data_IF_982581566258
#
_entry.id   IF_982581566258
#
_cell.length_a   1.000
_cell.length_b   1.000
_cell.length_c   1.000
_cell.angle_alpha   90.00
_cell.angle_beta   90.00
_cell.angle_gamma   90.00
#
_symmetry.space_group_name_H-M   'P 1'
#
loop_
_entity.id
_entity.type
_entity.pdbx_description
1 polymer ?
#
# COMPACT_ATOMS: atom_id res chain seq x y z
N UNK A 1 40.35 -33.18 -22.58
CA UNK A 1 41.58 -32.02 -21.91
C UNK A 1 41.57 -31.18 -20.82
N UNK A 2 41.88 -31.52 -19.67
CA UNK A 2 41.28 -30.74 -18.40
C UNK A 2 42.67 -29.73 -18.07
N UNK A 3 42.24 -28.37 -18.10
CA UNK A 3 43.48 -27.55 -17.67
C UNK A 3 43.03 -26.65 -16.36
N UNK A 4 43.88 -26.86 -15.93
CA UNK A 4 43.82 -25.93 -14.23
C UNK A 4 44.02 -25.08 -13.72
N UNK A 5 43.22 -24.20 -13.67
CA UNK A 5 43.37 -22.97 -13.16
C UNK A 5 44.08 -22.99 -11.98
N UNK A 6 44.96 -22.65 -11.72
CA UNK A 6 45.44 -22.55 -10.03
C UNK A 6 45.43 -21.44 -9.34
N UNK A 7 44.54 -21.59 -8.58
CA UNK A 7 44.13 -19.90 -7.68
C UNK A 7 45.79 -19.43 -7.01
N UNK A 8 46.72 -18.89 -6.87
CA UNK A 8 47.79 -18.49 -6.68
C UNK A 8 47.45 -17.25 -5.25
N UNK A 9 48.06 -17.94 -4.25
CA UNK A 9 48.06 -16.94 -3.21
C UNK A 9 48.99 -16.32 -2.40
N UNK A 10 49.68 -15.25 -2.95
CA UNK A 10 50.81 -14.32 -2.00
C UNK A 10 50.88 -13.00 -2.60
N UNK A 11 50.37 -11.84 -1.66
CA UNK A 11 51.26 -11.45 -0.82
C UNK A 11 51.94 -10.31 -2.28
N UNK A 12 51.40 -8.64 -1.19
CA UNK A 12 51.91 -7.54 -1.57
C UNK A 12 51.29 -6.17 -1.22
N UNK A 13 51.40 -6.11 0.17
CA UNK A 13 52.56 -4.62 0.81
C UNK A 13 52.01 -3.44 0.00
N UNK A 14 50.95 -2.82 0.85
CA UNK A 14 50.76 -1.48 0.22
C UNK A 14 51.43 -0.50 1.41
N UNK A 15 52.21 -0.10 0.28
CA UNK A 15 53.14 1.32 1.27
C UNK A 15 52.03 2.74 1.62
N UNK A 16 52.32 2.80 2.71
CA UNK A 16 51.96 4.23 3.44
C UNK A 16 52.81 5.32 2.47
N UNK A 17 52.43 6.57 2.24
CA UNK A 17 53.06 7.31 1.45
C UNK A 17 52.79 9.03 3.28
N UNK A 18 54.26 8.87 4.05
CA UNK A 18 54.04 9.91 4.81
C UNK A 18 54.20 11.07 4.20
N UNK A 19 53.48 12.12 4.94
CA UNK A 19 53.22 13.34 4.93
C UNK A 19 53.64 14.33 6.10
N UNK A 20 54.69 15.66 6.19
CA UNK A 20 55.55 16.07 7.33
C UNK A 20 55.11 16.75 8.06
N UNK A 21 55.42 16.45 9.53
CA UNK A 21 55.72 17.18 10.75
C UNK A 21 55.25 18.34 10.29
N UNK A 22 54.10 19.04 11.37
CA UNK A 22 54.27 20.76 11.48
C UNK A 22 53.80 20.47 13.45
N UNK A 23 54.86 21.39 13.57
CA UNK A 23 54.27 21.66 15.16
C UNK A 23 53.13 22.00 16.11
N UNK A 24 52.53 21.52 16.67
CA UNK A 24 51.49 21.70 17.88
C UNK A 24 51.87 23.12 18.17
N UNK A 25 50.62 23.92 17.34
CA UNK A 25 50.02 25.55 17.85
C UNK A 25 48.88 25.08 18.45
N UNK A 26 48.56 25.49 20.00
CA UNK A 26 47.85 25.39 20.98
C UNK A 26 46.14 26.27 19.89
N UNK A 27 45.51 25.56 20.79
CA UNK A 27 43.97 25.87 20.05
C UNK A 27 43.39 26.99 20.70
N UNK A 28 43.46 28.37 19.91
CA UNK A 28 42.88 29.42 20.17
C UNK A 28 40.65 29.27 20.88
N UNK A 29 40.61 29.42 21.46
CA UNK A 29 39.06 29.19 21.77
C UNK A 29 38.69 30.31 21.11
N UNK A 30 37.72 30.17 20.36
CA UNK A 30 36.67 31.81 20.18
C UNK A 30 35.47 31.97 21.73
N UNK A 31 36.00 32.55 23.16
CA UNK A 31 35.16 33.16 23.35
C UNK A 31 34.03 34.28 23.04
N UNK A 32 32.78 33.50 22.56
CA UNK A 32 31.86 34.20 21.97
C UNK A 32 31.90 35.08 23.74
N UNK A 33 31.40 36.41 23.54
CA UNK A 33 30.70 37.46 24.61
C UNK A 33 29.51 37.62 24.22
N UNK A 34 28.31 36.52 24.37
CA UNK A 34 26.93 36.58 24.55
C UNK A 34 26.10 37.44 26.15
N UNK A 35 26.13 38.42 26.12
CA UNK A 35 25.27 39.48 27.00
C UNK A 35 24.24 39.66 26.15
N UNK A 36 23.16 38.42 26.61
CA UNK A 36 21.68 37.97 26.15
C UNK A 36 21.46 39.08 27.20
N UNK A 37 21.13 40.56 27.20
CA UNK A 37 19.61 40.66 27.85
C UNK A 37 18.45 40.29 28.07
N UNK A 38 18.17 39.47 29.01
CA UNK A 38 16.86 38.69 29.23
C UNK A 38 15.41 40.09 29.11
N UNK A 39 15.06 39.74 28.30
CA UNK A 39 13.54 40.50 27.72
C UNK A 39 12.41 38.84 28.15
N UNK A 40 12.08 39.71 29.41
CA UNK A 40 11.31 38.65 30.50
C UNK A 40 10.54 37.42 30.29
N UNK A 41 10.10 37.25 30.95
CA UNK A 41 9.04 35.52 30.46
C UNK A 41 8.05 35.58 30.19
N UNK A 42 7.60 37.31 29.59
CA UNK A 42 6.49 37.16 28.58
C UNK A 42 6.84 36.73 26.87
N UNK A 43 7.94 36.82 26.82
CA UNK A 43 8.40 36.50 25.23
C UNK A 43 8.22 34.85 25.13
N UNK A 44 8.75 34.17 26.12
CA UNK A 44 8.28 32.95 25.95
C UNK A 44 6.83 32.65 25.94
N UNK A 45 6.16 32.79 26.76
CA UNK A 45 4.53 32.36 27.08
C UNK A 45 3.70 32.98 25.63
N UNK A 46 4.59 33.92 25.01
CA UNK A 46 3.97 34.58 23.41
C UNK A 46 4.49 33.69 22.34
N UNK A 47 5.70 33.06 22.50
CA UNK A 47 6.24 32.36 21.46
C UNK A 47 5.14 30.43 21.63
N UNK A 48 4.73 30.11 22.80
CA UNK A 48 4.20 29.06 23.34
C UNK A 48 2.91 29.09 22.70
N UNK A 49 2.17 30.36 22.93
CA UNK A 49 1.15 30.61 22.88
C UNK A 49 1.22 30.73 20.83
N UNK A 50 1.79 31.23 20.11
CA UNK A 50 2.04 31.33 19.07
C UNK A 50 2.36 29.96 18.53
N UNK A 51 3.05 29.41 18.83
CA UNK A 51 3.10 28.20 18.34
C UNK A 51 1.74 27.40 18.36
N UNK A 52 1.11 27.10 19.76
CA UNK A 52 0.19 26.32 19.80
C UNK A 52 -1.17 26.98 19.26
N UNK A 53 -1.42 28.63 18.56
CA UNK A 53 -2.58 28.81 17.77
C UNK A 53 -1.98 28.34 15.68
N UNK A 54 -0.82 28.42 15.46
CA UNK A 54 -0.05 28.41 14.75
C UNK A 54 -0.44 26.91 14.18
N UNK A 55 -0.31 25.85 15.31
CA UNK A 55 -0.55 24.43 15.15
C UNK A 55 -1.85 23.77 15.08
N UNK A 56 -2.75 24.48 15.92
CA UNK A 56 -3.83 24.19 16.11
C UNK A 56 -4.70 24.41 14.57
N UNK A 57 -4.36 26.50 13.94
CA UNK A 57 -4.69 26.81 12.93
C UNK A 57 -4.48 25.62 11.33
N UNK A 58 -3.23 25.44 11.73
CA UNK A 58 -2.71 24.59 10.69
C UNK A 58 -3.53 23.23 10.55
N UNK A 59 -3.68 22.26 11.80
CA UNK A 59 -4.52 21.21 12.48
C UNK A 59 -5.96 21.39 10.95
N UNK A 60 -6.90 22.50 11.28
CA UNK A 60 -7.88 22.98 10.92
C UNK A 60 -7.84 23.16 9.26
N UNK A 61 -6.92 24.38 9.16
CA UNK A 61 -6.46 24.72 7.27
C UNK A 61 -6.02 23.80 6.56
N UNK A 62 -5.13 22.77 7.20
CA UNK A 62 -5.02 21.39 6.00
C UNK A 62 -5.99 20.62 6.23
N UNK A 63 -7.10 20.55 5.29
CA UNK A 63 -8.41 19.42 5.27
C UNK A 63 -7.13 18.21 4.74
N UNK A 64 -7.11 17.02 5.71
CA UNK A 64 -6.84 15.85 4.89
C UNK A 64 -7.26 16.14 3.77
N UNK A 65 -6.51 15.81 2.90
CA UNK A 65 -6.50 15.98 0.96
C UNK A 65 -6.61 14.82 1.16
N UNK A 66 -8.22 13.95 1.45
CA UNK A 66 -8.40 12.82 0.60
C UNK A 66 -7.82 13.02 -1.44
N UNK A 67 -6.56 13.58 -1.21
CA UNK A 67 -6.59 13.38 -2.84
C UNK A 67 -6.67 11.70 -3.28
N UNK A 68 -8.10 11.62 -3.69
CA UNK A 68 -8.17 9.78 -4.87
C UNK A 68 -7.28 9.80 -5.35
N UNK A 69 -5.88 8.97 -5.35
CA UNK A 69 -4.88 8.51 -5.89
C UNK A 69 -4.39 7.23 -5.27
N UNK A 70 -5.55 6.56 -4.70
CA UNK A 70 -5.47 4.93 -5.14
C UNK A 70 -3.54 4.54 -4.75
N UNK A 71 -3.22 4.42 -2.97
CA UNK A 71 -2.87 3.57 -2.39
C UNK A 71 -2.78 3.47 -1.09
N UNK A 72 -4.52 3.53 -0.60
CA UNK A 72 -4.31 2.94 0.31
C UNK A 72 -4.20 1.88 1.08
N UNK A 73 -3.27 1.39 2.02
CA UNK A 73 -3.32 0.19 2.19
C UNK A 73 -4.82 -0.76 2.93
N UNK A 74 -4.67 -1.67 2.05
CA UNK A 74 -5.99 -2.89 2.06
C UNK A 74 -6.55 -2.14 3.36
N UNK A 75 -7.48 -1.32 3.81
CA UNK A 75 -8.32 -0.84 4.99
C UNK A 75 -9.31 -1.87 4.90
N UNK A 76 -9.18 -3.35 5.58
CA UNK A 76 -10.24 -3.82 6.31
C UNK A 76 -11.73 -2.67 6.46
N UNK A 77 -11.75 -2.25 5.40
CA UNK A 77 -13.19 -1.08 5.90
C UNK A 77 -14.17 -2.15 6.39
N UNK A 78 -15.14 -1.68 7.38
CA UNK A 78 -16.07 -2.15 7.83
C UNK A 78 -17.08 -2.04 6.62
N UNK A 79 -17.47 -3.49 6.12
CA UNK A 79 -17.97 -4.56 5.52
C UNK A 79 -19.72 -3.78 5.32
N UNK A 80 -19.69 -3.50 6.68
CA UNK A 80 -21.18 -3.06 7.27
C UNK A 80 -22.02 -2.06 6.36
N UNK A 81 -21.13 -1.08 5.84
CA UNK A 81 -21.75 -0.22 5.24
C UNK A 81 -21.11 0.29 3.46
N UNK A 82 -20.92 -0.54 2.99
CA UNK A 82 -20.59 -0.37 1.28
C UNK A 82 -21.68 0.36 0.92
N UNK A 83 -20.57 1.21 0.19
CA UNK A 83 -21.01 1.97 -0.94
C UNK A 83 -20.66 2.29 -2.41
N UNK A 84 -21.48 2.39 -3.51
CA UNK A 84 -21.02 2.52 -4.72
C UNK A 84 -19.50 3.25 -5.21
N UNK A 85 -18.92 2.70 -5.92
CA UNK A 85 -17.57 3.18 -5.41
C UNK A 85 -16.29 2.03 -4.70
N UNK A 86 -17.23 2.00 -3.88
CA UNK A 86 -15.65 1.85 -2.60
C UNK A 86 -14.77 0.32 -3.61
N UNK A 87 -13.91 0.28 -2.97
CA UNK A 87 -12.89 -0.49 -3.47
C UNK A 87 -12.13 -1.61 -2.04
N UNK A 88 -12.11 -2.89 -2.11
CA UNK A 88 -11.86 -3.65 -1.28
C UNK A 88 -10.72 -4.89 -1.94
N UNK A 89 -9.56 -5.53 -1.07
CA UNK A 89 -8.52 -5.83 -1.37
C UNK A 89 -7.10 -4.81 -1.63
N UNK A 90 -6.44 -5.74 -2.42
CA UNK A 90 -5.01 -5.49 -2.83
C UNK A 90 -4.81 -5.41 -4.30
N UNK A 91 -4.32 -3.89 -4.73
CA UNK A 91 -3.65 -3.88 -5.86
C UNK A 91 -2.32 -4.53 -5.92
N UNK A 92 -2.45 -5.51 -7.11
CA UNK A 92 -1.24 -6.58 -7.63
C UNK A 92 -1.36 -6.83 -8.79
N UNK A 93 0.04 -7.12 -9.14
CA UNK A 93 -0.16 -7.49 -10.58
C UNK A 93 0.11 -8.43 -11.13
N UNK A 94 -0.52 -9.47 -10.41
CA UNK A 94 -0.85 -10.92 -9.80
C UNK A 94 -1.93 -11.34 -10.58
N UNK A 95 -3.25 -10.28 -9.74
CA UNK A 95 -4.82 -10.14 -10.35
C UNK A 95 -4.38 -9.57 -11.47
N UNK A 96 -4.32 -9.80 -12.70
CA UNK A 96 -4.00 -9.04 -14.15
C UNK A 96 -5.52 -9.32 -14.46
N UNK A 97 -6.74 -10.07 -14.86
CA UNK A 97 -7.86 -10.34 -15.25
C UNK A 97 -8.83 -9.28 -14.29
N UNK A 98 -9.44 -8.78 -15.65
CA UNK A 98 -10.91 -8.94 -14.94
C UNK A 98 -12.51 -8.68 -15.23
N UNK A 99 -13.16 -8.97 -14.50
CA UNK A 99 -14.86 -8.96 -15.04
C UNK A 99 -15.63 -8.54 -14.10
N UNK A 100 -16.93 -8.58 -14.60
CA UNK A 100 -18.35 -7.73 -14.65
C UNK A 100 -19.02 -8.26 -13.75
N UNK A 101 -20.06 -8.21 -12.94
CA UNK A 101 -21.89 -8.92 -12.96
C UNK A 101 -22.05 -8.71 -11.33
N UNK A 102 -23.11 -9.46 -11.22
CA UNK A 102 -23.46 -9.56 -10.00
C UNK A 102 -23.09 -10.73 -9.17
N UNK A 103 -22.39 -10.52 -8.25
CA UNK A 103 -21.72 -11.10 -7.31
C UNK A 103 -23.02 -12.19 -6.26
N UNK A 104 -23.02 -13.13 -6.92
CA UNK A 104 -23.69 -14.40 -6.29
C UNK A 104 -23.24 -15.62 -5.62
N UNK A 105 -23.52 -16.00 -4.05
CA UNK A 105 -23.04 -17.37 -3.08
C UNK A 105 -23.22 -18.07 -4.26
N UNK A 106 -22.04 -19.29 -3.69
CA UNK A 106 -22.08 -20.50 -4.90
C UNK A 106 -21.45 -21.01 -5.64
N UNK A 107 -20.53 -22.14 -5.74
CA UNK A 107 -19.84 -22.93 -6.50
C UNK A 107 -20.35 -23.43 -7.42
N UNK A 108 -19.52 -24.21 -8.25
CA UNK A 108 -19.88 -25.37 -9.39
C UNK A 108 -19.44 -26.28 -8.88
N UNK A 109 -19.72 -27.89 -8.84
CA UNK A 109 -19.53 -29.56 -8.42
C UNK A 109 -17.92 -29.36 -7.52
N UNK A 110 -17.90 -28.03 -6.18
CA UNK A 110 -16.85 -28.45 -5.70
C UNK A 110 -15.66 -27.28 -6.13
N UNK A 111 -15.64 -26.75 -6.75
CA UNK A 111 -14.97 -25.05 -7.78
C UNK A 111 -15.62 -23.88 -7.30
N UNK A 112 -14.89 -23.18 -6.42
CA UNK A 112 -15.56 -21.81 -6.64
C UNK A 112 -15.93 -22.11 -5.24
N UNK A 113 -16.20 -20.78 -4.69
CA UNK A 113 -17.41 -20.22 -3.49
C UNK A 113 -18.04 -19.47 -3.93
N UNK A 114 -17.76 -18.40 -4.63
CA UNK A 114 -18.85 -17.75 -5.29
C UNK A 114 -19.24 -17.62 -6.87
N UNK A 115 -19.84 -17.01 -7.02
CA UNK A 115 -20.38 -16.84 -9.05
C UNK A 115 -20.28 -15.09 -9.31
N UNK A 116 -20.36 -14.82 -10.48
CA UNK A 116 -20.74 -13.71 -11.06
C UNK A 116 -21.12 -13.98 -12.07
N UNK A 117 -22.49 -13.36 -11.88
CA UNK A 117 -23.51 -13.87 -12.94
C UNK A 117 -23.23 -12.47 -13.93
N UNK A 118 -23.06 -12.70 -15.31
CA UNK A 118 -23.01 -11.83 -16.45
C UNK A 118 -24.18 -12.35 -17.28
N UNK A 119 -24.55 -11.22 -18.39
CA UNK A 119 -25.79 -11.33 -19.39
C UNK A 119 -25.62 -12.17 -20.28
N UNK A 120 -24.41 -12.90 -20.26
CA UNK A 120 -24.31 -14.39 -21.40
C UNK A 120 -24.73 -15.53 -20.27
N UNK A 121 -25.55 -15.37 -19.29
CA UNK A 121 -25.85 -16.57 -18.67
C UNK A 121 -24.77 -17.76 -18.07
N UNK A 122 -25.18 -18.73 -17.59
CA UNK A 122 -24.45 -19.85 -16.93
C UNK A 122 -23.02 -19.89 -17.88
N UNK A 123 -23.00 -19.80 -19.11
CA UNK A 123 -21.66 -20.24 -20.08
C UNK A 123 -20.81 -19.11 -20.32
N UNK A 124 -21.32 -17.92 -19.46
CA UNK A 124 -19.92 -16.71 -19.24
C UNK A 124 -19.93 -16.41 -17.49
N UNK A 125 -20.66 -17.34 -16.81
CA UNK A 125 -20.65 -17.06 -15.35
C UNK A 125 -18.92 -17.77 -14.78
N UNK A 126 -18.61 -16.53 -13.89
CA UNK A 126 -17.47 -16.58 -13.95
C UNK A 126 -17.24 -17.08 -12.42
N UNK A 127 -16.92 -18.45 -11.66
CA UNK A 127 -16.64 -18.87 -10.36
C UNK A 127 -15.60 -18.60 -9.93
N UNK A 128 -15.69 -17.90 -8.43
CA UNK A 128 -15.15 -17.20 -7.63
C UNK A 128 -14.39 -17.88 -6.38
N UNK A 129 -12.55 -17.65 -6.34
CA UNK A 129 -12.03 -18.00 -5.10
C UNK A 129 -11.74 -16.52 -4.43
N UNK A 130 -11.93 -16.52 -2.95
CA UNK A 130 -11.43 -15.55 -1.96
C UNK A 130 -10.24 -15.85 -1.42
N UNK A 131 -9.38 -14.96 -2.09
CA UNK A 131 -7.92 -15.02 -1.16
C UNK A 131 -7.89 -13.70 -0.27
N UNK A 132 -8.23 -12.47 -0.74
CA UNK A 132 -7.83 -11.36 0.36
C UNK A 132 -9.20 -10.77 0.68
N UNK A 133 -10.10 -10.95 0.00
CA UNK A 133 -11.30 -9.96 0.67
C UNK A 133 -13.12 -10.56 0.71
N UNK A 134 -13.54 -10.22 1.55
CA UNK A 134 -14.34 -11.46 1.68
C UNK A 134 -15.85 -11.15 0.97
N UNK A 135 -16.00 -11.96 0.03
CA UNK A 135 -17.12 -11.68 -0.68
C UNK A 135 -18.65 -12.19 -0.46
N UNK A 136 -18.72 -12.40 0.97
CA UNK A 136 -20.02 -12.67 1.35
C UNK A 136 -20.66 -11.49 1.83
N UNK A 137 -19.93 -10.82 1.93
CA UNK A 137 -19.96 -9.40 2.51
C UNK A 137 -20.97 -8.32 1.43
N UNK A 138 -20.26 -8.91 0.16
CA UNK A 138 -20.90 -8.22 -1.09
C UNK A 138 -21.51 -9.17 -2.06
N UNK A 139 -21.67 -9.99 -1.64
CA UNK A 139 -23.45 -10.92 -2.54
C UNK A 139 -24.58 -9.88 -2.80
N UNK A 140 -25.02 -9.96 -3.93
CA UNK A 140 -26.28 -9.28 -4.58
C UNK A 140 -25.68 -8.02 -4.75
N UNK A 141 -24.84 -7.58 -4.75
CA UNK A 141 -23.91 -6.62 -5.48
C UNK A 141 -23.35 -6.64 -6.41
N UNK A 142 -23.43 -5.50 -7.49
CA UNK A 142 -22.73 -5.57 -9.03
C UNK A 142 -21.29 -5.08 -8.81
N UNK A 143 -20.64 -5.84 -8.81
CA UNK A 143 -18.91 -5.94 -8.43
C UNK A 143 -18.44 -6.05 -10.41
N UNK A 144 -16.96 -5.33 -10.12
CA UNK A 144 -16.24 -5.47 -10.69
C UNK A 144 -14.94 -6.50 -10.11
N UNK A 145 -14.54 -7.48 -10.17
CA UNK A 145 -13.98 -8.19 -9.65
C UNK A 145 -12.42 -8.26 -10.55
N UNK A 146 -11.11 -8.24 -9.94
CA UNK A 146 -9.76 -8.45 -10.46
C UNK A 146 -9.41 -9.48 -9.79
N UNK A 147 -8.82 -10.44 -10.80
CA UNK A 147 -8.24 -11.83 -10.11
C UNK A 147 -7.21 -12.52 -11.34
N UNK A 148 -6.64 -13.90 -10.41
CA UNK A 148 -6.03 -14.41 -11.30
C UNK A 148 -6.82 -15.30 -12.03
N UNK A 149 -6.78 -15.62 -13.65
CA UNK A 149 -7.76 -16.89 -13.55
C UNK A 149 -6.76 -17.86 -14.00
N UNK A 150 -7.53 -18.95 -13.36
CA UNK A 150 -7.25 -20.52 -13.34
C UNK A 150 -7.81 -21.84 -14.09
N UNK A 151 -7.19 -22.40 -14.68
CA UNK A 151 -7.79 -23.51 -15.15
C UNK A 151 -8.72 -24.56 -14.40
N UNK A 152 -10.00 -24.83 -14.72
CA UNK A 152 -10.54 -25.52 -13.38
C UNK A 152 -11.04 -26.61 -14.57
N UNK A 153 -11.50 -27.74 -13.62
CA UNK A 153 -12.06 -29.36 -13.95
C UNK A 153 -13.71 -29.31 -14.70
N UNK A 154 -14.25 -28.11 -14.01
CA UNK A 154 -15.11 -28.19 -14.00
C UNK A 154 -16.34 -26.80 -14.30
N UNK A 155 -15.85 -25.61 -13.51
CA UNK A 155 -16.14 -24.24 -13.97
C UNK A 155 -15.64 -24.08 -15.82
N UNK A 156 -16.10 -23.42 -16.56
CA UNK A 156 -15.62 -23.03 -17.67
C UNK A 156 -14.52 -21.90 -17.45
N UNK A 157 -15.10 -20.98 -16.08
CA UNK A 157 -13.98 -19.83 -16.04
C UNK A 157 -13.97 -20.04 -14.36
N UNK A 158 -12.53 -20.48 -13.59
CA UNK A 158 -12.82 -20.26 -12.08
C UNK A 158 -11.26 -19.11 -12.25
N UNK A 159 -11.80 -18.03 -11.25
CA UNK A 159 -11.06 -17.13 -11.00
C UNK A 159 -10.67 -16.63 -9.51
N UNK A 160 -9.46 -16.48 -9.31
CA UNK A 160 -8.91 -15.97 -7.61
C UNK A 160 -8.86 -14.35 -7.42
N UNK A 161 -9.61 -14.08 -6.49
CA UNK A 161 -9.91 -12.57 -6.33
C UNK A 161 -9.19 -12.17 -5.20
N UNK A 162 -8.51 -10.99 -5.78
CA UNK A 162 -7.52 -10.37 -4.66
C UNK A 162 -8.27 -8.58 -4.75
N UNK A 163 -9.17 -8.27 -5.57
CA UNK A 163 -9.50 -6.52 -5.33
C UNK A 163 -11.03 -6.94 -5.76
N UNK A 164 -12.01 -6.07 -5.49
CA UNK A 164 -13.26 -6.19 -5.82
C UNK A 164 -13.26 -4.55 -5.78
N UNK A 165 -14.42 -3.98 -6.48
CA UNK A 165 -14.92 -2.51 -6.66
C UNK A 165 -16.39 -2.79 -7.25
N UNK A 166 -17.24 -2.34 -5.96
CA UNK A 166 -18.62 -2.56 -5.66
C UNK A 166 -18.94 -0.93 -6.66
N UNK A 167 -19.93 -1.43 -7.76
CA UNK A 167 -20.26 -0.60 -8.90
C UNK A 167 -22.11 0.01 -8.94
N UNK A 168 -22.73 -0.99 -8.25
CA UNK A 168 -24.40 -0.72 -7.63
C UNK A 168 -24.75 -1.75 -6.44
N UNK A 169 -25.37 -1.27 -5.86
CA UNK A 169 -25.80 -1.77 -4.68
C UNK A 169 -27.26 -2.91 -4.53
N UNK A 170 -27.54 -3.95 -3.95
CA UNK A 170 -28.64 -4.30 -4.53
C UNK A 170 -29.05 -4.38 -5.49
N UNK A 171 -27.87 -5.31 -6.80
CA UNK A 171 -28.08 -5.59 -7.99
C UNK A 171 -28.93 -7.24 -8.02
N UNK A 172 -29.95 -7.57 -7.59
CA UNK A 172 -30.44 -8.77 -7.84
C UNK A 172 -30.70 -9.67 -9.37
N UNK A 173 -30.77 -10.27 -9.51
CA UNK A 173 -31.39 -10.80 -10.44
C UNK A 173 -32.36 -11.38 -10.43
N UNK A 174 -33.35 -10.74 -10.59
CA UNK A 174 -35.38 -11.37 -10.41
C UNK A 174 -35.38 -12.45 -11.38
#
# INVERSE_FOLDING_TARGET
MAELKKLNLTQSNSSNPTSPTTSPTSPATPSLPTSIKQKGPLIVVLVILAGVASGYALSQFFPKTTSTSTLSPASQADISNVKPGDTFGVESDAFSDTADGILEKGGINGEGSHKLIRPGGESQTVYLTSSVVDLDELVGHKVTVWGETFDAQKAGWLMDVGRVKVLELNASTE
#
